data_IF_535435368598
#
_entry.id   IF_535435368598
#
_cell.length_a   1.000
_cell.length_b   1.000
_cell.length_c   1.000
_cell.angle_alpha   90.00
_cell.angle_beta   90.00
_cell.angle_gamma   90.00
#
_symmetry.space_group_name_H-M   'P 1'
#
loop_
_entity.id
_entity.type
_entity.pdbx_description
1 polymer ?
#
# COMPACT_ATOMS: atom_id res chain seq x y z
N UNK A 1 -1.72 13.44 47.59
CA UNK A 1 -3.45 14.09 47.54
C UNK A 1 -2.70 15.35 46.54
N UNK A 2 -3.26 15.02 45.54
CA UNK A 2 -2.96 16.60 44.66
C UNK A 2 -3.99 17.15 43.96
N UNK A 3 -4.71 17.09 44.73
CA UNK A 3 -6.12 18.19 43.94
C UNK A 3 -6.89 19.66 44.18
N UNK A 4 -6.21 19.87 42.91
CA UNK A 4 -5.90 21.70 42.85
C UNK A 4 -5.34 22.21 41.21
N UNK A 5 -5.08 21.76 40.20
CA UNK A 5 -5.22 22.29 39.05
C UNK A 5 -5.92 21.98 37.72
N UNK A 6 -7.13 22.01 37.95
CA UNK A 6 -7.92 21.95 36.81
C UNK A 6 -9.64 22.77 36.42
N UNK A 7 -9.35 23.31 37.51
CA UNK A 7 -10.02 24.68 37.42
C UNK A 7 -9.67 25.92 35.83
N UNK A 8 -10.41 25.40 34.52
CA UNK A 8 -9.70 26.29 33.66
C UNK A 8 -9.06 26.01 31.98
N UNK A 9 -8.87 24.48 32.80
CA UNK A 9 -7.70 24.04 31.78
C UNK A 9 -9.22 23.43 30.55
N UNK A 10 -9.20 24.39 29.73
CA UNK A 10 -10.34 23.74 28.57
C UNK A 10 -9.05 22.62 28.07
N UNK A 11 -9.29 21.83 27.85
CA UNK A 11 -8.89 20.11 26.55
C UNK A 11 -9.35 20.90 25.18
N UNK A 12 -8.28 21.83 24.86
CA UNK A 12 -8.24 21.32 23.48
C UNK A 12 -8.25 20.00 22.35
N UNK A 13 -9.48 19.69 22.48
CA UNK A 13 -9.36 18.91 21.64
C UNK A 13 -8.98 18.85 20.21
N UNK A 14 -8.54 17.57 19.72
CA UNK A 14 -7.77 17.39 18.55
C UNK A 14 -8.28 18.48 17.49
N UNK A 15 -7.78 19.91 17.03
CA UNK A 15 -7.78 21.12 16.12
C UNK A 15 -7.76 20.24 15.37
N UNK A 16 -8.87 20.39 14.04
CA UNK A 16 -9.18 19.86 12.87
C UNK A 16 -7.93 20.75 12.15
N UNK A 17 -6.44 19.94 11.47
CA UNK A 17 -6.08 21.34 10.92
C UNK A 17 -7.29 22.17 9.68
N UNK A 18 -7.31 23.48 9.64
CA UNK A 18 -7.70 23.93 8.84
C UNK A 18 -7.47 23.88 7.33
N UNK A 19 -7.87 23.57 6.62
CA UNK A 19 -8.16 22.97 5.10
C UNK A 19 -6.82 24.39 4.19
N UNK A 20 -5.99 24.07 3.91
CA UNK A 20 -4.85 24.91 3.75
C UNK A 20 -5.00 24.34 2.25
N UNK A 21 -4.64 24.85 1.48
CA UNK A 21 -4.28 25.37 -0.06
C UNK A 21 -3.14 24.47 0.10
N UNK A 22 -3.09 23.34 -0.85
CA UNK A 22 -1.71 22.54 -1.24
C UNK A 22 -1.15 23.76 -2.15
N UNK A 23 0.28 23.53 -1.09
CA UNK A 23 1.40 24.56 -1.97
C UNK A 23 1.71 23.68 -3.14
N UNK A 24 2.06 24.73 -4.51
CA UNK A 24 2.82 24.10 -5.41
C UNK A 24 3.71 22.85 -5.48
N UNK A 25 3.64 21.94 -5.69
CA UNK A 25 4.86 21.05 -6.09
C UNK A 25 5.29 20.50 -5.06
N UNK A 26 6.31 19.59 -5.16
CA UNK A 26 7.08 18.63 -3.91
C UNK A 26 7.77 19.60 -3.62
N UNK A 27 7.76 19.68 -2.12
CA UNK A 27 9.13 19.82 -1.21
C UNK A 27 9.72 19.33 -1.12
N UNK A 28 10.96 19.12 -1.88
CA UNK A 28 12.56 18.00 -1.40
C UNK A 28 12.87 18.62 0.22
N UNK A 29 12.63 16.91 1.00
CA UNK A 29 13.19 17.41 2.35
C UNK A 29 14.71 17.36 1.85
N UNK A 30 15.67 18.23 2.39
CA UNK A 30 17.08 18.25 2.27
C UNK A 30 17.71 17.23 2.86
N UNK A 31 18.99 16.27 2.00
CA UNK A 31 18.84 15.13 2.34
C UNK A 31 20.22 15.10 4.08
N UNK A 32 20.41 16.27 4.15
CA UNK A 32 20.63 16.50 5.80
C UNK A 32 19.76 16.65 6.62
N UNK A 33 18.72 16.04 6.51
CA UNK A 33 17.80 16.08 7.57
C UNK A 33 17.20 14.49 7.60
N UNK A 34 18.11 13.55 8.40
CA UNK A 34 18.07 11.96 8.21
C UNK A 34 16.92 11.51 8.68
N UNK A 35 16.28 12.16 9.64
CA UNK A 35 15.06 11.54 10.46
C UNK A 35 13.68 11.90 9.17
N UNK A 36 13.88 12.78 8.88
CA UNK A 36 12.72 13.30 7.92
C UNK A 36 13.21 12.63 6.42
N UNK A 37 13.90 12.48 5.73
CA UNK A 37 14.07 11.71 4.62
C UNK A 37 13.52 10.09 5.50
N UNK A 38 14.06 9.23 6.82
CA UNK A 38 13.74 8.17 7.09
C UNK A 38 12.26 8.00 7.08
N UNK A 39 11.38 9.18 7.39
CA UNK A 39 9.94 9.29 7.64
C UNK A 39 9.35 9.10 6.23
N UNK A 40 10.24 10.67 5.40
CA UNK A 40 9.22 10.33 4.22
C UNK A 40 9.53 8.59 2.96
N UNK A 41 10.83 8.21 3.58
CA UNK A 41 11.04 6.39 2.83
C UNK A 41 9.87 5.49 3.26
N UNK A 42 9.94 5.75 4.67
CA UNK A 42 8.70 4.70 5.60
C UNK A 42 7.36 4.71 4.88
N UNK A 43 6.87 6.08 4.45
CA UNK A 43 5.26 6.58 4.08
C UNK A 43 5.45 6.00 2.93
N UNK A 44 6.26 6.41 1.61
CA UNK A 44 6.38 5.70 0.65
C UNK A 44 6.66 4.67 0.57
N UNK A 45 6.86 3.45 1.16
CA UNK A 45 7.01 2.11 1.22
C UNK A 45 5.67 1.53 2.01
N UNK A 46 5.03 1.96 2.33
CA UNK A 46 3.73 1.84 3.46
C UNK A 46 2.12 1.85 2.09
N UNK A 47 2.46 3.56 1.69
CA UNK A 47 2.00 3.68 0.51
C UNK A 47 1.63 2.91 -0.75
N UNK A 48 2.62 2.28 -0.80
CA UNK A 48 3.13 1.39 -2.08
C UNK A 48 2.39 0.27 -1.40
N UNK A 49 2.70 0.02 -0.44
CA UNK A 49 2.10 -1.74 -0.40
C UNK A 49 0.55 -1.99 -0.20
N UNK A 50 -0.12 -0.50 0.36
CA UNK A 50 -1.34 -0.80 0.93
C UNK A 50 -1.98 -0.38 -0.64
N UNK A 51 -1.46 0.44 -1.51
CA UNK A 51 -1.83 0.68 -2.91
C UNK A 51 -1.84 -1.20 -3.47
N UNK A 52 -1.05 -1.83 -3.68
CA UNK A 52 -1.29 -2.78 -3.86
C UNK A 52 -2.46 -4.12 -3.76
N UNK A 53 -1.64 -3.84 -1.72
CA UNK A 53 -2.91 -4.70 -1.49
C UNK A 53 -4.54 -4.56 -1.70
N UNK A 54 -4.52 -3.38 -1.70
CA UNK A 54 -5.90 -2.96 -2.54
C UNK A 54 -6.49 -3.34 -3.94
N UNK A 55 -5.61 -2.70 -4.61
CA UNK A 55 -5.53 -3.30 -6.06
C UNK A 55 -5.82 -4.98 -5.99
N UNK A 56 -5.41 -5.79 -5.37
CA UNK A 56 -5.30 -7.46 -5.46
C UNK A 56 -6.67 -7.73 -4.45
N UNK A 57 -6.93 -6.68 -3.74
CA UNK A 57 -8.06 -7.06 -3.32
C UNK A 57 -9.67 -6.75 -4.27
N UNK A 58 -9.47 -5.69 -4.53
CA UNK A 58 -10.49 -5.41 -5.86
C UNK A 58 -10.15 -6.19 -6.57
N UNK A 59 -8.99 -6.14 -7.51
CA UNK A 59 -9.00 -7.73 -8.56
C UNK A 59 -9.48 -8.50 -8.12
N UNK A 60 -9.35 -9.54 -7.18
CA UNK A 60 -10.25 -10.31 -6.83
C UNK A 60 -11.60 -10.65 -6.69
N UNK A 61 -12.19 -9.30 -6.08
CA UNK A 61 -13.66 -8.91 -5.78
C UNK A 61 -14.25 -8.35 -7.22
N UNK A 62 -13.41 -8.24 -7.90
CA UNK A 62 -14.19 -8.10 -9.23
C UNK A 62 -13.66 -8.79 -10.49
N UNK A 63 -13.06 -9.85 -9.97
CA UNK A 63 -13.13 -11.12 -10.44
C UNK A 63 -14.17 -12.06 -9.61
N UNK A 64 -15.16 -11.17 -9.27
CA UNK A 64 -16.31 -12.11 -8.85
C UNK A 64 -17.20 -13.50 -9.33
N UNK A 65 -16.16 -14.28 -10.00
CA UNK A 65 -16.54 -15.54 -11.35
C UNK A 65 -15.46 -16.52 -10.79
N UNK A 66 -15.68 -17.55 -10.79
CA UNK A 66 -15.07 -18.82 -11.23
C UNK A 66 -14.77 -18.86 -12.42
N UNK A 67 -13.71 -18.19 -13.08
CA UNK A 67 -13.31 -18.36 -14.28
C UNK A 67 -12.32 -20.08 -14.58
N UNK A 68 -13.67 -21.28 -14.62
CA UNK A 68 -13.30 -22.19 -14.50
C UNK A 68 -13.28 -22.49 -16.26
N UNK A 69 -13.03 -21.93 -16.89
CA UNK A 69 -12.40 -21.86 -18.44
C UNK A 69 -11.18 -21.72 -18.76
N UNK A 70 -10.10 -21.02 -17.89
CA UNK A 70 -9.21 -21.27 -17.50
C UNK A 70 -7.86 -22.43 -16.97
N UNK A 71 -8.70 -23.45 -16.34
CA UNK A 71 -8.32 -25.11 -16.37
C UNK A 71 -7.70 -25.75 -17.21
N UNK A 72 -8.74 -25.57 -18.66
CA UNK A 72 -8.09 -26.57 -19.93
C UNK A 72 -7.13 -26.20 -20.32
N UNK A 73 -7.04 -24.37 -20.20
CA UNK A 73 -5.74 -23.66 -21.28
C UNK A 73 -4.08 -23.60 -20.43
N UNK A 74 -4.61 -23.71 -19.31
CA UNK A 74 -3.28 -23.97 -17.93
C UNK A 74 -3.25 -25.36 -18.13
N UNK A 75 -3.72 -26.39 -18.28
CA UNK A 75 -3.48 -27.92 -18.10
C UNK A 75 -3.02 -28.21 -19.56
N UNK A 76 -3.11 -27.61 -20.37
CA UNK A 76 -2.86 -28.14 -22.16
C UNK A 76 -1.27 -27.44 -22.23
N UNK A 77 -1.49 -26.52 -21.48
CA UNK A 77 0.29 -26.26 -22.22
C UNK A 77 1.63 -26.53 -21.14
N UNK A 78 0.99 -26.69 -20.01
CA UNK A 78 1.74 -27.71 -18.99
C UNK A 78 2.47 -29.34 -19.64
N UNK A 79 1.04 -29.97 -20.31
CA UNK A 79 0.85 -31.24 -20.89
C UNK A 79 1.98 -31.20 -22.08
N UNK A 80 2.21 -30.25 -22.68
CA UNK A 80 2.85 -30.03 -24.14
C UNK A 80 4.67 -29.47 -24.20
N UNK A 81 4.97 -29.28 -23.00
CA UNK A 81 6.62 -28.70 -22.95
C UNK A 81 7.26 -29.72 -22.27
N UNK A 82 6.66 -30.88 -21.85
CA UNK A 82 7.26 -32.12 -21.37
C UNK A 82 7.79 -33.42 -22.54
N UNK A 83 6.86 -33.08 -23.70
CA UNK A 83 7.48 -34.06 -24.54
C UNK A 83 8.34 -33.56 -25.63
N UNK A 84 9.13 -32.24 -25.34
CA UNK A 84 10.58 -32.22 -26.66
C UNK A 84 11.61 -32.14 -25.87
N UNK A 85 11.76 -32.28 -24.39
CA UNK A 85 13.40 -32.83 -24.06
C UNK A 85 13.83 -33.88 -23.85
N UNK A 86 13.19 -35.08 -24.17
CA UNK A 86 13.78 -36.41 -24.20
C UNK A 86 14.12 -37.23 -25.53
N UNK A 87 14.41 -36.61 -26.53
CA UNK A 87 14.54 -36.88 -27.37
C UNK A 87 16.02 -36.69 -28.65
N UNK A 88 17.48 -36.52 -27.59
CA UNK A 88 18.51 -36.60 -28.27
C UNK A 88 19.14 -37.46 -27.41
N UNK A 89 19.49 -38.87 -28.35
CA UNK A 89 20.53 -39.98 -28.17
C UNK A 89 20.95 -40.05 -29.80
#
# INVERSE_FOLDING_TARGET
>A
MVQGKTKGMQSKGPARAANKDLKKGKRVIPPKKPAAVKHASLQKSLSAKINNSIERQMANAASSGKLTIMKSIAESTTSSNSKSSKSSK
#
